data_IF_155808359954
#
_entry.id   IF_155808359954
#
_cell.length_a   1.000
_cell.length_b   1.000
_cell.length_c   1.000
_cell.angle_alpha   90.00
_cell.angle_beta   90.00
_cell.angle_gamma   90.00
#
_symmetry.space_group_name_H-M   'P 1'
#
loop_
_entity.id
_entity.type
_entity.pdbx_description
1 polymer ?
#
# COMPACT_ATOMS: atom_id res chain seq x y z
N UNK A 1 -26.56 5.60 -23.77
CA UNK A 1 -26.12 6.87 -22.96
C UNK A 1 -25.84 6.21 -21.33
N UNK A 2 -26.93 5.57 -20.97
CA UNK A 2 -26.71 4.99 -19.44
C UNK A 2 -25.71 4.10 -19.13
N UNK A 3 -25.77 2.62 -20.30
CA UNK A 3 -24.71 1.87 -20.56
C UNK A 3 -23.56 2.05 -20.71
N UNK A 4 -23.37 3.27 -21.75
CA UNK A 4 -21.82 3.75 -21.93
C UNK A 4 -21.26 4.41 -20.84
N UNK A 5 -22.19 4.94 -20.07
CA UNK A 5 -21.78 5.64 -18.49
C UNK A 5 -21.18 4.67 -17.58
N UNK A 6 -21.94 3.52 -17.53
CA UNK A 6 -22.11 2.33 -16.45
C UNK A 6 -20.49 1.76 -16.85
N UNK A 7 -19.81 1.27 -18.11
CA UNK A 7 -18.86 0.85 -18.32
C UNK A 7 -17.51 1.92 -18.50
N UNK A 8 -18.00 3.04 -18.51
CA UNK A 8 -16.84 4.09 -18.23
C UNK A 8 -16.12 4.52 -17.10
N UNK A 9 -17.58 4.42 -16.05
CA UNK A 9 -16.86 3.79 -14.58
C UNK A 9 -16.43 2.76 -13.62
N UNK A 10 -16.88 1.59 -14.42
CA UNK A 10 -16.62 0.16 -14.15
C UNK A 10 -14.82 0.43 -14.74
N UNK A 11 -14.73 1.02 -15.99
CA UNK A 11 -13.51 1.21 -16.92
C UNK A 11 -12.29 1.81 -15.59
N UNK A 12 -12.85 3.24 -15.34
CA UNK A 12 -12.36 3.85 -14.43
C UNK A 12 -11.72 3.63 -13.06
N UNK A 13 -12.71 2.65 -12.87
CA UNK A 13 -12.32 1.85 -11.36
C UNK A 13 -11.33 0.84 -11.09
N UNK A 14 -11.32 -0.14 -12.80
CA UNK A 14 -10.01 -0.80 -12.73
C UNK A 14 -8.80 -0.06 -13.06
N UNK A 15 -8.92 0.69 -13.46
CA UNK A 15 -7.62 1.93 -14.27
C UNK A 15 -6.88 2.31 -12.84
N UNK A 16 -8.18 3.03 -12.00
CA UNK A 16 -7.13 3.06 -10.96
C UNK A 16 -6.93 2.18 -10.17
N UNK A 17 -7.59 1.01 -9.91
CA UNK A 17 -6.67 0.15 -9.33
C UNK A 17 -6.21 -0.48 -9.92
N UNK A 18 -5.79 -0.83 -10.74
CA UNK A 18 -4.15 -1.13 -11.44
C UNK A 18 -2.94 -0.09 -11.31
N UNK A 19 -3.40 1.28 -11.17
CA UNK A 19 -2.32 2.53 -10.75
C UNK A 19 -1.92 2.14 -9.71
N UNK A 20 -3.19 1.45 -8.32
CA UNK A 20 -2.32 1.60 -6.80
C UNK A 20 -1.91 0.42 -7.23
N UNK A 21 -1.79 -0.49 -7.35
CA UNK A 21 -1.15 -1.92 -7.64
C UNK A 21 -0.06 -1.44 -7.50
N UNK A 22 0.18 -0.80 -9.41
CA UNK A 22 1.53 -0.55 -9.84
C UNK A 22 2.32 0.33 -8.70
N UNK A 23 1.57 1.18 -7.96
CA UNK A 23 2.69 2.33 -7.05
C UNK A 23 3.17 1.46 -5.97
N UNK A 24 2.35 0.07 -5.39
CA UNK A 24 2.66 -0.61 -4.40
C UNK A 24 4.11 -1.10 -4.99
N UNK A 25 3.93 -2.02 -6.57
CA UNK A 25 5.33 -2.76 -6.57
C UNK A 25 6.07 -2.00 -6.71
N UNK A 26 6.52 -0.59 -7.13
CA UNK A 26 7.18 0.36 -7.27
C UNK A 26 8.05 0.66 -5.94
N UNK A 27 6.70 0.95 -4.73
CA UNK A 27 7.56 1.24 -3.33
C UNK A 27 8.12 0.09 -2.54
N UNK A 28 7.67 -1.46 -3.23
CA UNK A 28 8.18 -2.53 -2.79
C UNK A 28 9.81 -3.12 -3.28
N UNK A 29 9.70 -2.33 -4.97
CA UNK A 29 11.11 -2.46 -5.43
C UNK A 29 11.77 -1.64 -4.83
N UNK A 30 11.78 -0.87 -4.75
CA UNK A 30 12.23 0.72 -4.63
C UNK A 30 13.07 0.34 -2.59
N UNK A 31 11.85 -0.15 -1.89
CA UNK A 31 12.24 -1.02 -0.42
C UNK A 31 13.00 -1.89 -0.23
N UNK A 32 12.66 -3.27 -1.38
CA UNK A 32 14.27 -4.33 -1.67
C UNK A 32 15.40 -3.77 -1.80
N UNK A 33 15.66 -2.93 -2.87
CA UNK A 33 16.60 -2.52 -3.18
C UNK A 33 17.41 -1.72 -2.56
N UNK A 34 16.96 -0.70 -1.61
CA UNK A 34 17.73 0.38 -1.22
C UNK A 34 17.89 -0.63 0.56
N UNK A 35 17.39 -1.43 0.99
CA UNK A 35 17.28 -2.36 2.35
C UNK A 35 18.89 -3.14 1.72
N UNK A 36 18.65 -3.59 0.66
CA UNK A 36 19.76 -4.80 0.19
C UNK A 36 20.66 -3.73 0.22
N UNK A 37 20.96 -2.60 -0.26
CA UNK A 37 22.38 -2.07 -0.45
C UNK A 37 22.96 -1.47 0.98
N UNK A 38 22.00 -1.14 1.58
CA UNK A 38 21.88 -0.36 2.97
C UNK A 38 22.63 -1.56 3.69
N UNK A 39 22.36 -3.12 3.82
CA UNK A 39 22.21 -4.40 4.37
C UNK A 39 23.96 -4.30 4.15
N UNK A 40 24.12 -4.00 2.47
CA UNK A 40 25.74 -4.60 2.36
C UNK A 40 26.54 -3.90 2.85
N UNK A 41 26.57 -2.57 2.70
CA UNK A 41 27.36 -1.52 3.79
C UNK A 41 27.56 -1.51 4.64
N UNK A 42 26.64 -1.60 5.25
CA UNK A 42 26.39 -1.93 7.20
C UNK A 42 27.32 -3.56 6.99
N UNK A 43 27.08 -4.51 6.78
CA UNK A 43 27.93 -5.79 6.63
C UNK A 43 28.86 -5.41 6.17
N UNK A 44 29.37 -5.31 5.16
CA UNK A 44 30.85 -4.93 4.75
C UNK A 44 31.71 -4.03 5.96
N UNK A 45 31.23 -2.79 6.24
CA UNK A 45 31.82 -2.47 7.29
C UNK A 45 32.11 -3.15 8.54
N UNK A 46 31.06 -3.55 9.41
CA UNK A 46 30.97 -4.47 10.24
C UNK A 46 32.38 -5.93 10.58
N UNK A 47 32.46 -6.30 9.01
CA UNK A 47 33.31 -7.70 8.65
C UNK A 47 34.15 -7.01 8.57
N UNK A 48 35.14 -6.16 8.13
CA UNK A 48 36.34 -5.62 7.38
C UNK A 48 36.99 -5.41 8.80
N UNK A 49 36.42 -4.77 10.24
CA UNK A 49 37.15 -5.13 11.11
C UNK A 49 37.46 -6.50 12.15
N UNK A 50 37.23 -7.73 11.24
CA UNK A 50 37.07 -8.95 11.70
C UNK A 50 36.63 -9.45 12.79
N UNK A 51 36.28 -8.48 12.98
CA UNK A 51 35.31 -8.32 14.63
C UNK A 51 33.89 -9.09 14.85
N UNK A 52 32.89 -9.61 13.46
CA UNK A 52 32.10 -9.91 13.32
C UNK A 52 31.75 -11.14 12.07
N UNK A 53 31.12 -12.29 12.23
CA UNK A 53 31.00 -12.90 11.36
C UNK A 53 29.98 -12.61 10.34
N UNK A 54 29.39 -13.43 9.67
CA UNK A 54 28.59 -12.79 8.29
C UNK A 54 27.38 -13.14 8.83
N UNK A 55 27.28 -13.81 10.04
CA UNK A 55 25.52 -13.92 10.31
C UNK A 55 25.33 -13.12 11.14
N UNK A 56 26.67 -12.86 11.97
CA UNK A 56 26.69 -11.84 13.07
C UNK A 56 25.94 -10.43 12.70
N UNK A 57 27.13 -10.24 11.57
CA UNK A 57 26.57 -8.70 10.98
C UNK A 57 25.22 -8.44 10.33
N UNK A 58 24.71 -9.62 9.85
CA UNK A 58 22.87 -9.51 9.64
C UNK A 58 22.15 -9.45 10.56
N UNK A 59 22.82 -10.32 11.78
CA UNK A 59 22.12 -9.80 13.07
C UNK A 59 22.06 -8.93 13.47
N UNK A 60 23.04 -7.68 13.32
CA UNK A 60 22.96 -6.37 13.95
C UNK A 60 21.46 -5.68 13.71
N UNK A 61 21.58 -5.04 14.86
CA UNK A 61 20.50 -4.18 14.80
C UNK A 61 20.10 -3.20 13.94
N UNK A 62 21.57 -2.65 13.32
CA UNK A 62 21.64 -1.78 12.23
C UNK A 62 20.89 -2.23 10.90
N UNK A 63 21.28 -3.88 11.12
CA UNK A 63 20.88 -4.55 9.93
C UNK A 63 18.97 -4.27 9.76
N UNK A 64 19.07 -4.77 10.92
CA UNK A 64 17.37 -6.05 10.53
C UNK A 64 16.28 -4.41 10.85
N UNK A 65 16.56 -3.89 11.93
CA UNK A 65 16.07 -2.40 12.32
C UNK A 65 15.46 -2.08 11.24
N UNK A 66 16.20 -1.47 10.55
CA UNK A 66 15.95 -0.86 8.87
C UNK A 66 14.77 -1.36 7.88
N UNK A 67 14.88 -2.71 8.08
CA UNK A 67 13.97 -3.73 7.52
C UNK A 67 12.68 -4.01 8.33
N UNK A 68 12.54 -4.44 9.93
CA UNK A 68 11.19 -4.11 10.24
C UNK A 68 10.57 -2.84 10.08
N UNK A 69 11.10 -1.69 10.71
CA UNK A 69 10.51 -0.43 11.00
C UNK A 69 9.98 0.09 9.45
N UNK A 70 10.68 0.14 8.83
CA UNK A 70 10.31 0.41 7.57
C UNK A 70 9.28 -0.45 6.58
N UNK A 71 9.43 -2.23 6.76
CA UNK A 71 8.81 -2.93 6.76
C UNK A 71 7.06 -2.65 7.03
N UNK A 72 7.02 -2.45 7.95
CA UNK A 72 5.35 -1.84 8.87
C UNK A 72 4.70 -0.97 7.86
N UNK A 73 5.79 0.25 7.40
CA UNK A 73 5.02 1.10 6.34
C UNK A 73 4.42 0.13 5.28
N UNK A 74 5.27 -0.18 4.35
CA UNK A 74 5.63 -1.24 3.22
C UNK A 74 4.35 -1.95 3.61
N UNK A 75 3.65 -2.74 5.01
CA UNK A 75 2.47 -3.58 4.73
C UNK A 75 1.20 -2.88 5.09
N UNK A 76 1.59 -1.29 5.97
CA UNK A 76 0.42 -0.94 5.51
C UNK A 76 -0.27 -0.18 4.29
N UNK A 77 1.11 0.34 3.67
CA UNK A 77 1.06 0.21 2.16
C UNK A 77 0.04 -0.86 1.20
N UNK A 78 0.48 -1.91 1.72
CA UNK A 78 0.01 -3.10 0.80
C UNK A 78 -1.80 -3.30 1.19
N UNK A 79 -1.55 -3.47 2.37
CA UNK A 79 -3.29 -3.50 3.37
C UNK A 79 -3.87 -2.04 2.69
N UNK A 80 -3.89 -1.23 2.43
CA UNK A 80 -4.31 0.19 1.99
C UNK A 80 -4.59 -0.32 0.12
N UNK A 81 -3.94 -1.12 -0.28
CA UNK A 81 -3.80 -1.53 -1.74
C UNK A 81 -4.74 -2.66 -2.16
N UNK A 82 -4.57 -3.43 -1.31
CA UNK A 82 -5.25 -4.88 -1.45
C UNK A 82 -5.88 -5.11 -0.11
N UNK A 83 -5.87 -4.93 1.03
CA UNK A 83 -6.59 -5.06 2.63
C UNK A 83 -7.83 -4.08 2.47
N UNK A 84 -7.81 -3.19 2.10
CA UNK A 84 -9.22 -2.31 2.35
C UNK A 84 -10.19 -2.23 1.61
N UNK A 85 -9.90 -2.72 0.54
CA UNK A 85 -11.23 -2.99 -0.49
C UNK A 85 -11.38 -5.01 -0.46
N UNK A 86 -10.73 -5.37 0.16
CA UNK A 86 -11.12 -6.61 0.63
C UNK A 86 -11.86 -6.95 1.91
N UNK A 87 -11.77 -5.99 2.81
CA UNK A 87 -12.13 -5.88 3.85
C UNK A 87 -14.10 -4.80 3.77
N UNK A 88 -13.92 -4.82 2.43
CA UNK A 88 -15.16 -3.60 2.22
C UNK A 88 -15.26 -2.69 2.73
N UNK A 89 -14.71 -1.88 3.39
CA UNK A 89 -14.16 -0.25 3.66
C UNK A 89 -13.45 0.32 2.40
N UNK A 90 -13.32 0.08 1.23
CA UNK A 90 -12.65 0.33 0.06
C UNK A 90 -13.48 1.74 -0.43
N UNK A 91 -13.45 1.86 -1.64
CA UNK A 91 -14.52 2.99 -2.64
C UNK A 91 -15.67 2.80 -2.94
N UNK A 92 -15.98 1.13 -2.65
CA UNK A 92 -17.33 0.72 -2.57
C UNK A 92 -18.28 0.98 -1.19
N UNK A 93 -17.68 0.77 -0.44
CA UNK A 93 -18.06 1.36 1.07
C UNK A 93 -18.59 3.12 0.68
N UNK A 94 -17.57 3.73 0.38
CA UNK A 94 -17.59 4.77 0.38
C UNK A 94 -18.61 5.52 -0.82
N UNK A 95 -18.58 4.95 -1.63
CA UNK A 95 -19.80 5.18 -2.74
C UNK A 95 -21.08 4.74 -2.29
N UNK A 96 -21.50 3.81 -1.81
CA UNK A 96 -22.18 3.11 -1.08
C UNK A 96 -23.12 4.57 -0.13
N UNK A 97 -21.97 4.74 0.61
CA UNK A 97 -22.67 6.21 1.71
C UNK A 97 -23.10 7.09 1.21
N UNK A 98 -22.18 7.83 0.20
CA UNK A 98 -22.68 9.30 -0.60
C UNK A 98 -23.85 8.36 -0.89
N UNK A 99 -24.27 7.81 -1.87
CA UNK A 99 -25.73 7.26 -2.40
C UNK A 99 -27.04 7.38 -1.21
N UNK A 100 -26.66 6.35 -0.44
CA UNK A 100 -27.07 6.61 1.18
C UNK A 100 -27.54 7.80 1.65
N UNK A 101 -26.35 9.09 1.59
CA UNK A 101 -26.26 10.01 1.76
C UNK A 101 -27.41 10.61 1.10
N UNK A 102 -27.18 10.64 -0.03
CA UNK A 102 -28.46 11.77 -1.35
C UNK A 102 -29.57 11.19 -1.50
N UNK A 103 -30.05 10.06 -1.11
CA UNK A 103 -31.49 9.10 -1.51
C UNK A 103 -32.26 9.67 0.09
N UNK A 104 -31.61 9.85 1.28
CA UNK A 104 -31.81 10.64 2.36
C UNK A 104 -32.49 12.13 2.21
N UNK A 105 -31.19 12.71 1.27
CA UNK A 105 -31.36 14.06 0.99
C UNK A 105 -32.79 14.24 0.51
N UNK A 106 -33.16 13.75 -0.67
CA UNK A 106 -34.24 13.97 -1.93
C UNK A 106 -35.06 13.46 -0.84
N UNK A 107 -35.43 12.30 -0.28
CA UNK A 107 -36.81 11.61 0.89
C UNK A 107 -37.13 13.42 1.17
N UNK A 108 -35.83 13.41 2.07
CA UNK A 108 -36.28 14.77 2.79
C UNK A 108 -37.06 16.45 2.06
N UNK A 109 -36.36 16.15 0.71
CA UNK A 109 -36.85 16.74 -0.11
C UNK A 109 -38.52 16.80 -0.66
N UNK A 110 -38.82 15.77 -0.55
CA UNK A 110 -40.09 15.90 -1.26
C UNK A 110 -41.16 15.41 -0.23
N UNK A 111 -40.53 15.38 1.10
CA UNK A 111 -41.49 15.86 2.42
C UNK A 111 -42.34 16.72 2.73
N UNK A 112 -41.63 18.14 2.28
CA UNK A 112 -41.43 19.54 2.27
C UNK A 112 -42.40 20.16 0.88
#
# INVERSE_FOLDING_TARGET
MEREFIENQKYIQAKNRVKKIKGFYIHFAVYSVVNIFLSGIIISGLTSDNEYNFAEAISHFGVYSTWIFWGIGLFFHWLGVFGFQSLGLGKDWEEKKIKELMEREDKRREKF
#
